data_IF_017087634278
#
_entry.id   IF_017087634278
#
_cell.length_a   1.000
_cell.length_b   1.000
_cell.length_c   1.000
_cell.angle_alpha   90.00
_cell.angle_beta   90.00
_cell.angle_gamma   90.00
#
_symmetry.space_group_name_H-M   'P 1'
#
loop_
_entity.id
_entity.type
_entity.pdbx_description
1 polymer ?
#
# COMPACT_ATOMS: atom_id res chain seq x y z
N UNK A 1 -10.35 -36.73 -3.08
CA UNK A 1 -9.68 -35.43 -3.06
C UNK A 1 -10.91 -34.84 -3.74
N UNK A 2 -10.69 -33.50 -2.98
CA UNK A 2 -11.62 -32.12 -3.70
C UNK A 2 -10.72 -31.45 -4.88
N UNK A 3 -11.26 -31.97 -5.84
CA UNK A 3 -11.07 -31.55 -6.92
C UNK A 3 -10.64 -29.55 -6.92
N UNK A 4 -10.07 -29.32 -7.43
CA UNK A 4 -9.49 -27.15 -7.79
C UNK A 4 -9.65 -27.08 -8.97
N UNK A 5 -10.02 -26.06 -9.35
CA UNK A 5 -9.82 -25.52 -10.76
C UNK A 5 -8.47 -24.59 -11.14
N UNK A 6 -8.28 -24.05 -10.10
CA UNK A 6 -7.49 -23.60 -9.82
C UNK A 6 -6.51 -22.98 -8.43
N UNK A 7 -5.13 -23.39 -9.07
CA UNK A 7 -4.51 -23.33 -7.81
C UNK A 7 -3.39 -22.22 -7.63
N UNK A 8 -3.44 -21.10 -6.29
CA UNK A 8 -2.72 -19.95 -5.95
C UNK A 8 -2.02 -20.57 -5.19
N UNK A 9 -0.55 -20.05 -5.66
CA UNK A 9 0.75 -20.19 -4.73
C UNK A 9 0.93 -18.97 -4.06
N UNK A 10 0.41 -18.88 -2.94
CA UNK A 10 1.37 -17.97 -1.73
C UNK A 10 0.04 -17.06 -1.40
N UNK A 11 -0.53 -16.60 -0.37
CA UNK A 11 -1.70 -16.08 0.87
C UNK A 11 -0.91 -14.64 0.87
N UNK A 12 -0.28 -14.15 -0.25
CA UNK A 12 -0.33 -12.36 -0.08
C UNK A 12 -1.24 -11.72 -0.32
N UNK A 13 -1.25 -10.57 -0.18
CA UNK A 13 -2.28 -9.80 -0.15
C UNK A 13 -2.79 -10.00 -2.11
N UNK A 14 -1.69 -10.00 -2.81
CA UNK A 14 -1.84 -9.88 -4.30
C UNK A 14 -2.69 -11.28 -4.81
N UNK A 15 -2.02 -12.79 -3.99
CA UNK A 15 -2.66 -13.84 -4.09
C UNK A 15 -4.01 -14.12 -3.59
N UNK A 16 -3.90 -13.32 -2.43
CA UNK A 16 -5.60 -13.41 -1.85
C UNK A 16 -6.43 -12.59 -2.84
N UNK A 17 -6.58 -11.29 -3.12
CA UNK A 17 -6.97 -10.74 -4.35
C UNK A 17 -7.20 -11.32 -5.54
N UNK A 18 -6.35 -11.98 -6.34
CA UNK A 18 -6.81 -12.87 -7.34
C UNK A 18 -7.56 -14.20 -7.14
N UNK A 19 -7.13 -14.96 -6.16
CA UNK A 19 -8.08 -16.03 -5.61
C UNK A 19 -9.41 -15.32 -5.11
N UNK A 20 -9.83 -14.62 -4.78
CA UNK A 20 -10.99 -14.46 -4.45
C UNK A 20 -11.82 -13.65 -5.83
N UNK A 21 -11.24 -13.23 -6.68
CA UNK A 21 -11.83 -13.17 -7.92
C UNK A 21 -12.08 -13.79 -8.76
N UNK A 22 -11.64 -14.91 -9.11
CA UNK A 22 -11.54 -16.21 -9.24
C UNK A 22 -12.40 -17.15 -8.71
N UNK A 23 -12.51 -16.84 -7.31
CA UNK A 23 -13.99 -17.81 -6.67
C UNK A 23 -15.25 -16.70 -6.80
N UNK A 24 -14.97 -15.78 -6.86
CA UNK A 24 -16.63 -15.08 -7.31
C UNK A 24 -17.02 -15.10 -8.61
N UNK A 25 -16.03 -15.43 -9.63
CA UNK A 25 -16.22 -16.50 -11.44
C UNK A 25 -17.15 -17.53 -11.21
N UNK A 26 -17.20 -18.17 -9.96
CA UNK A 26 -17.10 -19.45 -10.25
C UNK A 26 -16.41 -20.45 -9.91
N UNK A 27 -15.01 -20.26 -10.07
CA UNK A 27 -13.83 -21.03 -9.65
C UNK A 27 -13.62 -21.72 -8.69
N UNK A 28 -13.13 -23.05 -8.29
CA UNK A 28 -13.09 -23.85 -7.17
C UNK A 28 -11.50 -23.53 -6.96
N UNK A 29 -11.31 -22.80 -6.13
CA UNK A 29 -9.75 -22.23 -5.67
C UNK A 29 -9.28 -23.02 -4.60
N UNK A 30 -8.17 -23.09 -4.68
CA UNK A 30 -7.22 -23.69 -3.41
C UNK A 30 -6.01 -22.44 -3.41
N UNK A 31 -5.68 -21.98 -2.32
CA UNK A 31 -4.62 -21.30 -2.20
C UNK A 31 -3.24 -21.79 -1.14
N UNK A 32 -2.52 -21.81 -2.20
CA UNK A 32 -0.69 -22.94 -0.76
C UNK A 32 -0.28 -21.65 -0.48
N UNK A 33 0.24 -21.34 1.09
CA UNK A 33 0.74 -20.48 1.48
C UNK A 33 1.90 -21.09 2.78
N UNK A 34 3.60 -21.07 2.41
CA UNK A 34 4.14 -21.52 2.83
C UNK A 34 4.35 -21.17 4.10
N UNK A 35 3.92 -19.59 4.68
CA UNK A 35 4.08 -19.84 6.03
C UNK A 35 2.38 -19.68 7.27
N UNK A 36 2.69 -19.88 8.16
CA UNK A 36 1.73 -20.11 9.17
C UNK A 36 0.44 -19.14 9.02
N UNK A 37 0.78 -17.99 8.28
CA UNK A 37 -0.22 -17.44 8.29
C UNK A 37 -0.31 -16.61 6.96
N UNK A 38 -1.72 -16.59 6.47
CA UNK A 38 -1.92 -15.58 5.06
C UNK A 38 -2.21 -14.43 5.69
N UNK A 39 -1.22 -13.34 4.47
CA UNK A 39 -1.35 -11.79 4.41
C UNK A 39 0.02 -11.41 3.65
N UNK A 40 0.95 -12.27 3.95
CA UNK A 40 2.43 -11.74 3.42
C UNK A 40 2.88 -10.23 3.31
N UNK A 41 3.69 -9.45 3.31
CA UNK A 41 3.69 -8.29 3.48
C UNK A 41 2.84 -7.36 4.45
N UNK A 42 1.49 -7.77 4.05
CA UNK A 42 0.36 -7.21 4.54
C UNK A 42 -0.09 -7.87 5.95
N UNK A 43 0.70 -8.99 6.44
CA UNK A 43 0.81 -9.53 7.80
C UNK A 43 0.85 -9.08 9.12
N UNK A 44 0.23 -9.07 10.15
CA UNK A 44 0.95 -8.38 11.20
C UNK A 44 1.56 -9.86 11.86
N UNK A 45 2.88 -9.10 12.37
CA UNK A 45 3.46 -9.71 12.72
C UNK A 45 4.16 -9.48 14.13
N UNK A 46 3.89 -10.09 15.43
CA UNK A 46 4.10 -9.90 16.63
C UNK A 46 5.91 -10.05 16.81
N UNK A 47 6.20 -8.71 17.28
CA UNK A 47 7.86 -8.40 17.06
C UNK A 47 8.66 -8.12 18.66
N UNK A 48 7.69 -8.26 19.57
CA UNK A 48 8.30 -8.35 21.22
C UNK A 48 6.41 -8.91 21.73
N UNK A 49 6.35 -9.28 23.18
CA UNK A 49 5.17 -9.92 23.27
C UNK A 49 4.41 -8.59 23.79
N UNK A 50 3.03 -9.06 23.18
CA UNK A 50 2.01 -7.82 23.09
C UNK A 50 2.16 -6.81 22.44
N UNK A 51 3.45 -6.76 21.51
CA UNK A 51 3.43 -5.93 20.37
C UNK A 51 3.25 -6.60 19.16
N UNK A 52 2.61 -6.32 18.50
CA UNK A 52 2.63 -6.71 17.07
C UNK A 52 2.27 -5.44 15.73
N UNK A 53 3.05 -5.09 14.77
CA UNK A 53 3.23 -4.62 13.51
C UNK A 53 2.50 -4.87 12.05
N UNK A 54 2.55 -4.10 11.22
CA UNK A 54 2.00 -4.92 10.12
C UNK A 54 4.03 -5.20 9.42
N UNK A 55 4.12 -6.39 8.42
CA UNK A 55 5.61 -5.93 8.10
C UNK A 55 5.91 -5.17 6.84
N UNK A 56 4.49 -4.81 6.09
CA UNK A 56 5.02 -3.68 5.23
C UNK A 56 4.32 -2.41 6.03
N UNK A 57 5.02 -1.26 6.78
CA UNK A 57 4.46 -0.10 7.47
C UNK A 57 3.52 0.77 6.88
N UNK A 58 3.55 0.69 5.21
CA UNK A 58 3.30 1.46 4.65
C UNK A 58 2.00 0.76 4.06
N UNK A 59 0.66 0.77 3.57
CA UNK A 59 -0.54 0.73 2.24
C UNK A 59 0.10 2.18 1.23
N UNK A 60 0.55 1.94 0.70
CA UNK A 60 0.16 3.55 -0.29
C UNK A 60 -1.08 3.20 -0.74
N UNK A 61 -2.04 2.64 -1.77
CA UNK A 61 -2.83 2.89 -2.31
C UNK A 61 -3.65 0.81 -2.50
N UNK A 62 -4.59 0.82 -2.20
CA UNK A 62 -5.56 -0.44 -2.78
C UNK A 62 -6.05 0.08 -4.22
N UNK A 63 -5.92 -0.56 -5.18
CA UNK A 63 -6.44 -0.66 -6.54
C UNK A 63 -7.93 -0.23 -6.15
N UNK A 64 -8.73 1.35 -6.78
CA UNK A 64 -9.80 1.04 -6.61
C UNK A 64 -11.00 -0.04 -7.48
N UNK A 65 -10.12 -0.33 -8.32
CA UNK A 65 -10.71 -1.65 -9.06
C UNK A 65 -11.25 -2.73 -8.16
N UNK A 66 -10.08 -3.34 -6.96
CA UNK A 66 -10.33 -4.45 -6.65
C UNK A 66 -11.03 -4.61 -5.24
N UNK A 67 -11.01 -2.66 -4.88
CA UNK A 67 -12.07 -2.57 -4.09
C UNK A 67 -13.52 -3.05 -4.04
N UNK A 68 -13.61 -2.31 -4.92
CA UNK A 68 -15.03 -2.28 -5.60
C UNK A 68 -15.18 -4.12 -6.14
N UNK A 69 -14.31 -4.20 -7.03
CA UNK A 69 -14.50 -5.78 -7.27
C UNK A 69 -15.04 -6.89 -6.78
N UNK A 70 -14.32 -6.79 -5.43
CA UNK A 70 -14.27 -7.54 -4.11
C UNK A 70 -15.12 -6.92 -2.82
N UNK A 71 -15.90 -5.92 -3.36
CA UNK A 71 -16.48 -4.94 -2.10
C UNK A 71 -16.17 -5.26 -0.82
N UNK A 72 -14.87 -5.19 -0.49
CA UNK A 72 -13.85 -5.17 0.30
C UNK A 72 -14.21 -3.98 1.69
N UNK A 73 -15.28 -3.19 1.62
CA UNK A 73 -15.60 -1.99 2.57
C UNK A 73 -16.76 -3.28 3.01
N UNK A 74 -17.52 -3.88 2.38
CA UNK A 74 -18.54 -4.60 3.27
C UNK A 74 -17.76 -5.94 4.10
N UNK A 75 -16.73 -6.29 3.79
CA UNK A 75 -15.67 -7.47 4.23
C UNK A 75 -15.20 -6.62 5.73
N UNK A 76 -15.27 -5.37 5.99
CA UNK A 76 -14.29 -4.57 6.98
C UNK A 76 -13.28 -3.76 6.57
N UNK A 77 -12.86 -3.45 5.10
CA UNK A 77 -11.95 -2.88 4.96
C UNK A 77 -12.04 -1.21 5.73
N UNK A 78 -11.44 -0.85 6.50
CA UNK A 78 -11.72 0.68 6.63
C UNK A 78 -10.18 1.09 6.43
N UNK A 79 -9.55 2.22 5.80
CA UNK A 79 -8.59 2.85 5.70
C UNK A 79 -8.91 4.61 6.31
N UNK A 80 -7.64 4.44 7.17
CA UNK A 80 -7.52 5.49 7.81
C UNK A 80 -7.09 6.90 7.18
N UNK A 81 -7.76 7.86 7.09
CA UNK A 81 -7.66 9.02 5.74
C UNK A 81 -6.89 9.78 6.67
N UNK A 82 -6.02 10.25 5.50
CA UNK A 82 -5.08 11.31 5.60
C UNK A 82 -3.79 11.19 5.55
N UNK A 83 -3.05 11.98 4.91
CA UNK A 83 -1.39 11.72 4.37
C UNK A 83 -0.69 12.12 5.51
N UNK A 84 -0.21 10.70 6.03
CA UNK A 84 0.68 10.98 7.22
C UNK A 84 1.98 11.95 6.70
N UNK A 85 2.64 13.02 7.77
CA UNK A 85 3.51 13.58 7.22
C UNK A 85 5.53 12.81 7.22
N UNK A 86 5.84 12.91 6.27
CA UNK A 86 7.11 12.12 5.90
C UNK A 86 8.04 13.08 6.98
N UNK A 87 8.70 12.63 7.49
CA UNK A 87 9.80 13.40 8.36
C UNK A 87 11.30 12.19 7.75
N UNK A 88 12.02 13.07 7.45
CA UNK A 88 13.71 12.85 7.07
C UNK A 88 14.17 13.14 7.86
N UNK A 89 15.13 12.62 8.86
CA UNK A 89 16.13 12.95 10.09
C UNK A 89 17.07 13.02 9.12
N UNK A 90 18.05 14.60 9.75
CA UNK A 90 19.38 14.36 9.90
C UNK A 90 20.00 14.86 10.77
N UNK A 91 21.47 14.14 10.93
CA UNK A 91 22.50 14.26 12.41
C UNK A 91 22.72 15.63 12.46
N UNK A 92 23.09 16.70 11.29
CA UNK A 92 23.23 18.07 11.39
C UNK A 92 22.59 19.07 11.31
N UNK A 93 21.82 18.62 10.72
CA UNK A 93 20.39 19.81 10.40
C UNK A 93 19.04 19.39 11.39
N UNK A 94 18.11 20.30 11.38
CA UNK A 94 16.82 19.91 11.99
C UNK A 94 16.08 18.83 11.02
N UNK A 95 14.62 18.11 11.41
CA UNK A 95 14.40 16.63 10.48
C UNK A 95 13.62 18.28 9.39
N UNK A 96 13.74 17.64 8.67
CA UNK A 96 12.98 17.92 6.90
C UNK A 96 11.50 17.35 7.14
N UNK A 97 10.66 17.97 7.17
CA UNK A 97 8.63 17.62 7.66
C UNK A 97 8.48 17.80 6.14
N UNK A 98 7.77 16.87 5.35
CA UNK A 98 6.85 17.37 4.03
C UNK A 98 5.76 16.63 4.70
N UNK A 99 4.54 17.68 3.83
CA UNK A 99 3.25 17.05 4.53
C UNK A 99 1.81 17.53 3.29
N UNK A 100 0.66 16.91 3.63
CA UNK A 100 -0.32 16.92 2.78
C UNK A 100 -0.10 15.49 2.00
N UNK A 101 -1.22 15.58 0.55
CA UNK A 101 -0.73 14.38 -0.50
C UNK A 101 0.86 15.15 -1.18
N UNK A 102 1.27 14.02 -0.85
CA UNK A 102 2.63 14.01 -1.83
C UNK A 102 3.30 14.63 -1.57
N UNK A 103 3.44 15.73 -0.57
CA UNK A 103 4.36 16.63 -0.09
C UNK A 103 4.56 18.38 -0.55
N UNK A 104 2.99 18.44 -0.30
CA UNK A 104 2.65 19.58 -0.55
C UNK A 104 3.31 20.47 -0.45
N UNK A 105 3.21 20.62 0.82
CA UNK A 105 4.53 21.28 2.24
C UNK A 105 5.72 21.06 2.42
N UNK A 106 6.57 21.52 2.52
CA UNK A 106 8.00 21.09 2.90
C UNK A 106 8.15 22.19 4.09
N UNK A 107 9.00 21.78 4.92
CA UNK A 107 9.45 22.72 6.08
C UNK A 107 10.49 21.94 6.39
N UNK A 108 12.16 23.04 7.22
CA UNK A 108 12.83 22.67 7.79
C UNK A 108 14.47 22.37 6.54
N UNK A 109 13.85 23.08 5.91
CA UNK A 109 15.22 22.83 4.69
C UNK A 109 15.21 24.71 4.33
N UNK A 110 16.34 25.01 3.88
CA UNK A 110 16.58 26.02 2.95
C UNK A 110 15.67 26.39 1.93
N UNK A 111 15.26 28.22 1.52
CA UNK A 111 14.18 28.27 1.17
C UNK A 111 14.56 27.87 -0.65
N UNK A 112 15.80 27.90 -1.30
CA UNK A 112 16.16 27.47 -2.65
C UNK A 112 15.91 25.37 -2.34
N UNK A 113 16.31 24.81 -1.58
CA UNK A 113 16.18 23.70 -1.88
C UNK A 113 14.68 23.37 -1.58
N UNK A 114 13.48 24.13 -1.02
CA UNK A 114 12.38 24.11 -0.69
C UNK A 114 11.85 24.29 -2.46
N UNK A 115 12.01 25.56 -2.95
CA UNK A 115 11.75 26.35 -4.54
C UNK A 115 12.31 24.81 -5.32
N UNK A 116 13.40 24.27 -5.41
CA UNK A 116 14.02 22.98 -6.01
C UNK A 116 12.90 21.54 -5.84
N UNK A 117 12.46 21.10 -4.99
CA UNK A 117 11.69 20.65 -4.25
C UNK A 117 10.30 20.61 -4.97
N UNK A 118 9.68 21.69 -4.98
CA UNK A 118 8.50 22.54 -5.86
C UNK A 118 8.43 22.03 -6.91
N UNK A 119 9.39 22.59 -7.65
CA UNK A 119 9.74 22.33 -9.08
C UNK A 119 9.56 20.74 -9.15
N UNK A 120 10.53 19.69 -8.90
CA UNK A 120 10.48 18.76 -8.90
C UNK A 120 8.96 17.85 -8.86
N UNK A 121 8.45 18.42 -8.05
CA UNK A 121 6.96 17.88 -7.52
C UNK A 121 6.16 18.41 -8.60
N UNK A 122 6.07 19.37 -9.16
CA UNK A 122 4.76 19.72 -10.38
C UNK A 122 5.21 18.75 -11.70
N UNK A 123 6.90 18.57 -11.88
CA UNK A 123 7.03 17.50 -12.85
C UNK A 123 6.55 16.38 -12.82
N UNK A 124 6.94 15.60 -11.68
CA UNK A 124 6.62 14.52 -11.25
C UNK A 124 4.65 14.20 -11.05
N UNK A 125 4.20 14.85 -10.56
CA UNK A 125 2.72 14.90 -10.83
C UNK A 125 1.99 14.94 -12.28
N UNK A 126 2.65 15.85 -13.33
CA UNK A 126 2.23 15.91 -14.37
C UNK A 126 2.53 14.61 -15.17
N UNK A 127 4.14 14.12 -14.81
CA UNK A 127 4.03 12.63 -15.79
C UNK A 127 3.26 11.84 -14.91
N UNK A 128 2.85 12.07 -13.78
CA UNK A 128 1.56 10.44 -12.90
C UNK A 128 0.77 11.11 -13.41
N UNK A 129 0.04 12.27 -13.85
CA UNK A 129 -1.10 12.73 -14.62
C UNK A 129 -1.35 11.88 -15.95
N UNK A 130 0.10 11.97 -16.95
CA UNK A 130 0.26 11.30 -18.29
C UNK A 130 0.23 9.70 -18.12
N UNK A 131 0.74 9.17 -17.09
CA UNK A 131 0.40 7.63 -16.92
C UNK A 131 -0.52 7.50 -16.90
N UNK A 132 -1.61 7.68 -15.76
CA UNK A 132 -2.94 7.58 -15.37
C UNK A 132 -3.71 7.22 -16.40
N UNK A 133 -3.18 7.44 -17.90
CA UNK A 133 -4.09 7.46 -19.24
C UNK A 133 -3.97 6.14 -19.44
N UNK A 134 -2.94 5.12 -18.82
CA UNK A 134 -2.51 3.84 -19.42
C UNK A 134 -3.05 2.54 -18.67
N UNK A 135 -3.16 3.07 -17.17
CA UNK A 135 -4.34 2.03 -16.56
C UNK A 135 -5.82 2.42 -16.71
#
# INVERSE_FOLDING_TARGET
MKSSDVLVIGAGHNGLAAAAMLARSGRKVTVLEAGERAGGLAARVEFAQGFEAPMAPFLYRLSEAVISALDLQRHGLSTASGPAPTIALSGETGPIVMEGAFGEKINGCAPEEAAAFRALRRRLLLQASILKRFD
#
